data_IF_546138873360
#
_entry.id   IF_546138873360
#
_cell.length_a   1.000
_cell.length_b   1.000
_cell.length_c   1.000
_cell.angle_alpha   90.00
_cell.angle_beta   90.00
_cell.angle_gamma   90.00
#
_symmetry.space_group_name_H-M   'P 1'
#
loop_
_entity.id
_entity.type
_entity.pdbx_description
1 polymer ?
#
# COMPACT_ATOMS: atom_id res chain seq x y z
N UNK A 1 4.93 10.47 -18.62
CA UNK A 1 5.86 9.51 -18.00
C UNK A 1 5.53 8.42 -17.59
N UNK A 2 6.84 7.12 -17.86
CA UNK A 2 6.46 6.12 -17.77
C UNK A 2 6.11 5.30 -16.24
N UNK A 3 6.32 6.08 -15.51
CA UNK A 3 6.08 6.02 -13.87
C UNK A 3 6.07 7.00 -12.91
N UNK A 4 4.62 7.40 -12.17
CA UNK A 4 4.21 8.31 -11.51
C UNK A 4 4.02 7.72 -10.10
N UNK A 5 4.58 8.57 -8.91
CA UNK A 5 4.28 7.98 -7.33
C UNK A 5 4.54 8.91 -7.03
N UNK A 6 3.44 9.34 -5.90
CA UNK A 6 3.84 10.17 -4.42
C UNK A 6 3.74 9.64 -3.43
N UNK A 7 4.43 10.67 -2.55
CA UNK A 7 4.58 9.89 -0.72
C UNK A 7 3.94 11.62 -0.31
N UNK A 8 3.09 10.82 0.24
CA UNK A 8 2.12 11.84 1.32
C UNK A 8 3.05 11.59 2.90
N UNK A 9 3.35 13.40 3.10
CA UNK A 9 3.95 12.85 4.32
C UNK A 9 3.17 13.54 5.80
N UNK A 10 2.03 14.69 5.52
CA UNK A 10 1.29 15.19 5.90
C UNK A 10 -0.14 14.95 4.74
N UNK A 11 -1.13 16.20 5.82
CA UNK A 11 -1.77 16.70 4.73
C UNK A 11 -1.41 17.39 3.45
N UNK A 12 -0.89 18.53 3.93
CA UNK A 12 -0.35 19.58 3.03
C UNK A 12 1.12 19.55 2.21
N UNK A 13 1.94 17.98 2.53
CA UNK A 13 2.83 18.14 2.33
C UNK A 13 3.07 16.76 1.65
N UNK A 14 3.54 16.72 0.08
CA UNK A 14 3.74 15.47 -0.08
C UNK A 14 4.95 15.47 -1.39
N UNK A 15 5.77 14.63 -1.92
CA UNK A 15 6.59 14.48 -3.10
C UNK A 15 6.02 13.47 -4.10
N UNK A 16 5.90 14.30 -5.30
CA UNK A 16 5.50 13.79 -6.30
C UNK A 16 6.54 12.98 -7.14
N UNK A 17 6.97 12.01 -7.90
CA UNK A 17 7.98 11.56 -8.64
C UNK A 17 7.08 10.96 -9.77
N UNK A 18 7.69 11.31 -10.97
CA UNK A 18 7.84 10.91 -12.32
C UNK A 18 9.32 10.14 -12.81
N UNK A 19 8.94 9.23 -13.47
CA UNK A 19 9.89 8.71 -14.01
C UNK A 19 9.92 8.27 -15.76
N UNK A 20 11.16 7.99 -16.49
CA UNK A 20 11.19 7.54 -17.64
C UNK A 20 12.40 6.70 -18.03
N UNK A 21 11.95 5.89 -18.37
CA UNK A 21 12.94 4.23 -18.87
C UNK A 21 14.71 5.38 -19.64
N UNK A 22 15.52 4.93 -19.89
CA UNK A 22 16.48 5.28 -20.57
C UNK A 22 17.69 4.43 -19.87
N UNK A 23 18.45 4.67 -21.56
CA UNK A 23 19.36 3.43 -21.21
C UNK A 23 21.33 4.72 -21.13
N UNK A 24 20.92 5.98 -20.91
CA UNK A 24 21.55 6.94 -20.97
C UNK A 24 21.37 7.61 -19.46
N UNK A 25 22.80 7.64 -18.59
CA UNK A 25 22.60 8.12 -17.26
C UNK A 25 23.90 8.78 -17.08
N UNK A 26 23.36 10.61 -16.31
CA UNK A 26 24.62 11.23 -15.93
C UNK A 26 25.25 10.47 -14.94
N UNK A 27 26.55 10.21 -14.89
CA UNK A 27 27.04 9.44 -13.50
C UNK A 27 27.02 10.36 -12.40
N UNK A 28 27.18 11.58 -12.44
CA UNK A 28 26.76 12.34 -11.16
C UNK A 28 25.52 12.42 -10.46
N UNK A 29 24.72 11.61 -11.12
CA UNK A 29 23.11 11.91 -10.64
C UNK A 29 22.73 10.38 -10.29
N UNK A 30 23.82 9.33 -10.89
CA UNK A 30 23.55 7.95 -10.80
C UNK A 30 22.90 7.79 -9.12
N UNK A 31 22.09 7.18 -8.74
CA UNK A 31 21.53 6.82 -7.33
C UNK A 31 21.32 5.43 -7.44
N UNK A 32 21.91 4.44 -6.70
CA UNK A 32 21.94 3.08 -6.47
C UNK A 32 21.02 3.04 -4.98
N UNK A 33 20.16 3.47 -5.01
CA UNK A 33 19.13 3.71 -3.90
C UNK A 33 18.97 2.32 -3.07
N UNK A 34 19.25 0.95 -3.39
CA UNK A 34 18.94 -0.35 -3.22
C UNK A 34 20.23 -0.58 -2.62
N UNK A 35 21.55 -0.09 -2.01
CA UNK A 35 22.10 0.30 -1.43
C UNK A 35 22.13 0.01 0.54
N UNK A 36 22.84 -1.06 0.77
CA UNK A 36 21.99 -1.36 2.36
C UNK A 36 22.59 0.13 2.94
N UNK A 37 23.52 0.62 2.92
CA UNK A 37 24.22 1.47 3.83
C UNK A 37 23.19 3.00 3.54
N UNK A 38 22.30 3.06 2.31
CA UNK A 38 22.02 4.30 2.10
C UNK A 38 20.62 4.62 2.96
N UNK A 39 19.65 6.07 3.52
CA UNK A 39 18.68 5.84 3.80
C UNK A 39 17.64 4.64 3.21
N UNK A 40 16.63 4.40 3.52
CA UNK A 40 15.57 3.43 3.24
C UNK A 40 14.51 4.83 2.24
N UNK A 41 14.25 4.39 0.85
CA UNK A 41 13.52 4.75 -0.13
C UNK A 41 13.12 6.43 0.28
N UNK A 42 11.49 6.28 1.32
CA UNK A 42 10.70 7.07 1.39
C UNK A 42 11.62 7.89 2.50
N UNK A 43 12.43 7.59 3.58
CA UNK A 43 13.24 8.95 4.11
C UNK A 43 13.81 9.91 2.72
N UNK A 44 14.48 8.65 1.77
CA UNK A 44 15.57 9.77 1.15
C UNK A 44 14.65 10.80 0.28
N UNK A 45 13.50 10.29 0.24
CA UNK A 45 12.22 11.28 -0.74
C UNK A 45 11.88 12.33 0.23
N UNK A 46 11.82 12.05 1.71
CA UNK A 46 11.34 12.46 2.77
C UNK A 46 12.32 14.08 2.88
N UNK A 47 13.55 13.73 2.61
CA UNK A 47 14.64 14.49 2.43
C UNK A 47 14.34 15.89 1.44
N UNK A 48 14.21 15.09 0.25
CA UNK A 48 13.34 16.33 -0.78
C UNK A 48 12.74 17.41 -0.70
N UNK A 49 11.16 16.81 0.63
CA UNK A 49 10.55 17.90 1.15
C UNK A 49 11.23 18.83 1.99
N UNK A 50 12.26 18.12 3.25
CA UNK A 50 12.78 18.79 4.29
C UNK A 50 13.50 19.89 3.69
N UNK A 51 14.33 19.80 2.38
CA UNK A 51 15.20 20.49 1.94
C UNK A 51 14.17 21.43 1.17
N UNK A 52 13.23 21.30 0.52
CA UNK A 52 12.21 22.32 -0.14
C UNK A 52 13.40 22.15 -1.69
N UNK A 53 13.50 21.03 -1.96
CA UNK A 53 14.35 20.98 -3.47
C UNK A 53 13.47 20.10 -4.46
N UNK A 54 13.91 20.12 -5.57
CA UNK A 54 13.38 19.51 -6.88
C UNK A 54 15.14 18.81 -7.16
N UNK A 55 14.53 17.53 -7.82
CA UNK A 55 15.92 16.91 -8.13
C UNK A 55 15.98 16.11 -9.28
N UNK A 56 16.43 15.31 -10.17
CA UNK A 56 16.60 14.23 -11.21
C UNK A 56 17.35 13.33 -10.83
N UNK A 57 17.69 12.05 -10.26
CA UNK A 57 18.10 11.00 -10.55
C UNK A 57 18.22 9.78 -11.04
N UNK A 58 19.05 9.46 -11.91
CA UNK A 58 19.27 7.91 -12.44
C UNK A 58 19.09 6.99 -11.17
N UNK A 59 17.78 5.80 -11.19
CA UNK A 59 17.94 4.65 -10.60
C UNK A 59 18.00 3.47 -11.68
N UNK A 60 19.42 2.37 -11.28
CA UNK A 60 19.18 1.64 -11.63
C UNK A 60 17.96 0.52 -11.71
N UNK A 61 17.12 -0.08 -12.53
CA UNK A 61 15.89 -0.75 -12.84
C UNK A 61 15.63 -1.27 -11.85
N UNK A 62 16.53 -2.55 -11.35
CA UNK A 62 16.80 -3.69 -10.02
C UNK A 62 16.11 -3.03 -9.02
N UNK A 63 17.11 -1.75 -8.44
CA UNK A 63 17.32 -0.87 -7.46
C UNK A 63 15.55 -0.31 -7.48
N UNK A 64 15.01 0.24 -8.37
CA UNK A 64 14.28 1.07 -8.84
C UNK A 64 12.36 0.02 -8.49
N UNK A 65 12.83 -0.89 -8.70
CA UNK A 65 11.99 -2.10 -8.20
C UNK A 65 11.54 -2.53 -7.57
N UNK A 66 12.57 -2.77 -6.53
CA UNK A 66 12.93 -3.08 -4.74
C UNK A 66 13.48 -1.84 -4.03
N UNK A 67 12.89 -1.00 -4.50
CA UNK A 67 12.97 0.72 -3.87
C UNK A 67 12.06 0.54 -1.98
N UNK A 68 11.01 0.11 -2.17
CA UNK A 68 10.42 -0.17 -0.93
C UNK A 68 11.05 -1.00 -0.68
N UNK A 69 11.52 -2.46 -0.99
CA UNK A 69 12.05 -3.81 -0.37
C UNK A 69 12.67 -3.83 0.93
N UNK A 70 13.53 -2.77 1.01
CA UNK A 70 14.25 -3.07 2.30
C UNK A 70 13.41 -2.66 3.47
N UNK A 71 12.64 -1.70 3.40
CA UNK A 71 11.82 -0.93 4.56
C UNK A 71 10.70 -1.35 4.61
N UNK A 72 10.16 -2.49 3.47
CA UNK A 72 8.53 -3.06 3.58
C UNK A 72 7.71 -1.86 3.54
N UNK A 73 8.08 -0.86 2.35
CA UNK A 73 7.84 0.36 2.28
C UNK A 73 8.36 1.63 3.75
N UNK A 74 7.71 1.48 4.77
CA UNK A 74 8.33 1.79 5.60
C UNK A 74 7.98 1.01 6.95
N UNK A 75 6.78 0.33 6.87
CA UNK A 75 7.03 -0.99 8.25
C UNK A 75 8.30 -0.84 8.75
N UNK A 76 9.41 -1.06 8.67
CA UNK A 76 10.26 -1.34 9.00
C UNK A 76 10.69 -0.24 10.05
N UNK A 77 10.45 0.92 10.02
CA UNK A 77 10.63 1.83 10.85
C UNK A 77 9.79 1.73 12.46
N UNK A 78 8.71 1.05 12.27
CA UNK A 78 7.99 1.25 13.64
C UNK A 78 9.16 -0.34 14.18
N UNK A 79 9.06 -1.15 13.53
CA UNK A 79 10.18 -2.30 14.20
C UNK A 79 11.32 -2.10 14.41
N UNK A 80 11.90 -1.01 13.74
CA UNK A 80 13.53 -0.78 13.78
C UNK A 80 13.69 1.01 13.95
N UNK A 81 13.12 1.88 14.90
CA UNK A 81 13.00 3.81 15.12
C UNK A 81 14.56 3.79 14.25
N UNK A 82 15.71 3.51 15.05
CA UNK A 82 16.50 3.70 14.22
C UNK A 82 17.35 3.31 13.23
N UNK A 83 16.63 2.50 12.41
CA UNK A 83 16.68 1.76 11.57
C UNK A 83 17.80 2.19 10.38
N UNK A 84 17.47 4.11 10.31
CA UNK A 84 17.94 5.06 9.36
C UNK A 84 19.18 5.52 9.93
N UNK A 85 19.39 5.11 11.34
CA UNK A 85 20.92 5.94 11.59
C UNK A 85 22.15 5.34 10.84
N UNK A 86 22.77 6.54 10.58
CA UNK A 86 24.15 5.67 9.32
C UNK A 86 25.30 5.07 9.69
N UNK A 87 25.46 4.76 11.40
CA UNK A 87 26.01 3.72 12.00
C UNK A 87 25.03 2.52 11.69
N UNK A 88 23.69 2.14 12.15
CA UNK A 88 23.14 1.00 12.16
C UNK A 88 23.40 0.72 10.50
N UNK A 89 23.13 1.61 9.39
CA UNK A 89 22.57 1.27 8.66
C UNK A 89 24.15 0.85 7.44
N UNK A 90 25.25 1.22 8.22
CA UNK A 90 26.83 1.10 7.79
C UNK A 90 26.64 -0.81 8.20
N UNK A 91 26.63 -0.86 9.38
CA UNK A 91 27.09 -2.06 10.23
C UNK A 91 25.90 -3.22 10.22
N UNK A 92 24.89 -2.70 9.75
CA UNK A 92 23.93 -4.01 9.83
C UNK A 92 22.90 -3.70 8.93
N UNK A 93 23.09 -3.11 8.14
CA UNK A 93 21.82 -2.42 7.15
C UNK A 93 21.60 -4.08 5.79
N UNK A 94 22.84 -4.26 5.83
CA UNK A 94 22.61 -5.61 4.79
C UNK A 94 22.05 -7.16 5.56
N UNK A 95 21.26 -6.80 6.86
CA UNK A 95 20.64 -8.07 7.25
C UNK A 95 19.27 -7.59 7.25
N UNK A 96 18.61 -6.64 6.42
CA UNK A 96 17.39 -5.84 6.66
C UNK A 96 17.03 -6.23 5.41
N UNK A 97 15.72 -6.59 5.01
CA UNK A 97 15.05 -6.89 5.95
C UNK A 97 15.02 -7.82 6.83
N UNK A 98 14.60 -8.43 7.92
CA UNK A 98 14.35 -9.73 8.34
C UNK A 98 13.40 -10.72 8.29
N UNK A 99 13.61 -12.06 7.72
CA UNK A 99 12.67 -12.67 7.43
C UNK A 99 11.58 -12.62 8.03
N UNK A 100 9.86 -12.43 7.94
CA UNK A 100 8.89 -11.89 8.08
C UNK A 100 8.40 -13.49 9.01
N UNK A 101 8.61 -14.36 8.95
CA UNK A 101 9.11 -16.07 9.81
C UNK A 101 9.80 -15.34 11.20
N UNK A 102 10.66 -14.71 11.05
CA UNK A 102 11.22 -14.67 11.94
C UNK A 102 11.01 -13.73 12.87
N UNK A 103 10.16 -12.41 12.67
CA UNK A 103 9.81 -11.40 12.96
C UNK A 103 8.56 -12.00 14.23
N UNK A 104 7.71 -12.84 13.31
CA UNK A 104 6.59 -13.78 13.89
C UNK A 104 6.42 -14.76 14.91
N UNK A 105 7.88 -15.46 14.58
CA UNK A 105 8.36 -16.00 15.51
C UNK A 105 8.82 -15.76 17.03
N UNK A 106 9.36 -14.32 16.96
CA UNK A 106 9.58 -13.59 18.00
C UNK A 106 8.79 -13.16 18.33
N UNK A 107 7.99 -12.54 18.05
CA UNK A 107 6.00 -11.90 18.36
C UNK A 107 5.53 -12.77 19.58
N UNK A 108 5.18 -12.43 20.49
CA UNK A 108 4.59 -13.22 21.85
C UNK A 108 3.17 -12.66 21.47
N UNK A 109 1.95 -13.34 22.23
CA UNK A 109 0.68 -13.04 21.84
C UNK A 109 0.50 -12.33 21.92
N UNK A 110 0.59 -11.41 22.94
CA UNK A 110 0.49 -10.28 23.46
C UNK A 110 0.33 -9.01 22.63
N UNK A 111 2.33 -8.99 22.08
CA UNK A 111 2.84 -7.85 20.75
C UNK A 111 1.91 -8.49 19.47
N UNK A 112 1.02 -9.81 19.10
CA UNK A 112 0.46 -10.22 18.05
C UNK A 112 -0.74 -9.52 17.78
N UNK A 113 -1.17 -9.43 19.43
CA UNK A 113 -2.85 -9.24 19.15
C UNK A 113 -2.69 -7.17 19.59
N UNK A 114 -1.71 -6.67 19.92
CA UNK A 114 -1.41 -5.19 19.99
C UNK A 114 -1.15 -4.43 18.25
N UNK A 115 -0.34 -5.65 17.98
CA UNK A 115 0.07 -5.09 16.06
C UNK A 115 -1.47 -5.42 15.68
N UNK A 116 -2.18 -6.60 15.31
CA UNK A 116 -3.61 -6.63 14.99
C UNK A 116 -4.88 -5.69 15.27
N UNK A 117 -4.65 -4.93 16.42
CA UNK A 117 -5.57 -4.03 17.05
C UNK A 117 -4.96 -2.44 16.74
N UNK A 118 -3.87 -2.30 16.32
CA UNK A 118 -3.10 -0.99 16.36
C UNK A 118 -2.42 -0.90 14.99
N UNK A 119 -2.23 -1.55 14.07
CA UNK A 119 -1.58 -1.36 13.07
C UNK A 119 -2.90 -1.36 11.79
N UNK A 120 -2.21 -0.53 10.91
CA UNK A 120 -2.90 -0.29 9.66
C UNK A 120 -2.25 -0.83 8.19
N UNK A 121 -2.51 -2.14 7.58
CA UNK A 121 -2.47 -2.29 6.07
C UNK A 121 -2.95 -2.74 5.26
N UNK A 122 -3.25 -1.72 4.66
CA UNK A 122 -4.29 -1.17 3.69
C UNK A 122 -3.57 -0.92 2.16
N UNK A 123 -4.57 -1.34 0.95
CA UNK A 123 -4.24 -0.21 -0.18
C UNK A 123 -5.67 -0.17 -0.94
N UNK A 124 -6.62 1.01 -0.65
CA UNK A 124 -7.16 1.49 -1.63
C UNK A 124 -7.38 2.18 -3.04
N UNK A 125 -7.99 1.41 -4.15
CA UNK A 125 -8.00 1.91 -5.12
C UNK A 125 -8.93 2.93 -5.36
N UNK A 126 -9.16 3.94 -5.76
CA UNK A 126 -9.77 4.86 -5.70
C UNK A 126 -10.24 5.77 -7.08
N UNK A 127 -11.23 5.84 -7.92
CA UNK A 127 -11.23 7.19 -8.95
C UNK A 127 -10.48 8.28 -8.24
N UNK A 128 -9.33 8.62 -9.18
CA UNK A 128 -8.42 10.02 -9.16
C UNK A 128 -9.17 11.10 -9.03
N UNK A 129 -10.32 11.30 -9.42
CA UNK A 129 -11.61 12.63 -9.00
C UNK A 129 -12.12 12.54 -8.07
N UNK A 130 -12.09 11.17 -6.77
CA UNK A 130 -11.68 11.47 -5.58
C UNK A 130 -10.49 11.52 -4.53
N UNK A 131 -9.54 11.73 -5.21
CA UNK A 131 -8.61 11.51 -3.92
C UNK A 131 -8.57 12.43 -3.22
N UNK A 132 -9.04 13.99 -3.42
CA UNK A 132 -8.90 14.72 -2.10
C UNK A 132 -9.82 14.23 -1.04
N UNK A 133 -11.10 13.75 -1.17
CA UNK A 133 -11.81 13.39 -0.53
C UNK A 133 -11.18 11.96 0.38
N UNK A 134 -10.54 11.36 -0.49
CA UNK A 134 -9.74 10.12 -0.35
C UNK A 134 -9.18 10.56 1.05
N UNK A 135 -7.94 11.42 0.67
CA UNK A 135 -6.90 11.69 1.70
C UNK A 135 -6.98 12.17 3.08
N UNK A 136 -8.36 13.03 2.79
CA UNK A 136 -9.25 13.81 3.93
C UNK A 136 -9.70 12.62 5.11
N UNK A 137 -10.32 11.29 4.42
CA UNK A 137 -10.94 10.22 4.85
C UNK A 137 -9.74 9.31 5.77
N UNK A 138 -8.67 8.99 4.79
CA UNK A 138 -7.19 8.57 5.65
C UNK A 138 -6.70 9.17 6.44
N UNK A 139 -6.41 10.34 6.84
CA UNK A 139 -6.06 11.78 8.06
C UNK A 139 -7.28 11.53 8.58
N UNK A 140 -8.62 11.50 8.68
CA UNK A 140 -9.20 11.48 9.77
C UNK A 140 -9.23 10.36 10.35
N UNK A 141 -9.59 9.21 9.59
CA UNK A 141 -9.74 7.79 10.47
C UNK A 141 -8.84 7.04 10.54
N UNK A 142 -7.65 7.21 10.15
CA UNK A 142 -6.76 6.33 10.35
C UNK A 142 -5.30 7.33 10.87
N UNK A 143 -4.85 8.46 9.97
CA UNK A 143 -4.06 9.44 10.64
C UNK A 143 -2.53 9.08 10.42
N UNK A 144 -2.23 7.62 9.42
CA UNK A 144 -0.95 7.07 9.06
C UNK A 144 0.05 7.74 8.05
N UNK A 145 1.26 8.16 8.29
CA UNK A 145 2.02 8.66 7.41
C UNK A 145 3.16 7.63 7.80
N UNK A 146 3.88 7.78 6.11
CA UNK A 146 3.88 8.10 4.93
C UNK A 146 2.46 7.42 4.73
N UNK A 147 1.68 8.46 3.43
CA UNK A 147 1.01 7.48 2.28
C UNK A 147 1.34 7.48 1.18
N UNK A 148 1.36 6.26 0.31
CA UNK A 148 1.42 5.84 -0.67
C UNK A 148 0.18 6.30 -1.75
N UNK A 149 0.97 7.07 -2.65
CA UNK A 149 0.10 6.96 -4.13
C UNK A 149 0.21 6.61 -5.33
N UNK A 150 -0.62 5.47 -5.87
CA UNK A 150 0.54 4.97 -7.25
C UNK A 150 -0.73 5.01 -8.27
N UNK A 151 -0.93 6.31 -8.80
CA UNK A 151 -2.36 6.59 -9.89
C UNK A 151 -1.65 5.43 -11.45
N UNK A 152 -3.11 4.72 -11.63
CA UNK A 152 -3.00 3.47 -12.84
C UNK A 152 -4.34 3.97 -13.72
N UNK A 153 -4.39 3.75 -14.69
CA UNK A 153 -5.41 3.53 -15.50
C UNK A 153 -5.97 2.12 -15.05
N UNK A 154 -7.19 2.13 -14.79
CA UNK A 154 -8.20 0.87 -14.73
C UNK A 154 -9.00 0.89 -16.23
N UNK A 155 -8.88 -0.33 -17.29
CA UNK A 155 -9.38 -0.30 -18.00
C UNK A 155 -10.64 -1.12 -18.05
N UNK A 156 -11.66 -0.32 -19.33
CA UNK A 156 -12.94 -1.06 -19.10
C UNK A 156 -13.10 -2.26 -19.91
N UNK A 157 -12.60 -3.59 -18.80
CA UNK A 157 -13.14 -4.79 -19.50
C UNK A 157 -14.00 -5.40 -18.14
N UNK A 158 -14.28 -6.57 -18.87
CA UNK A 158 -15.09 -7.14 -18.21
C UNK A 158 -14.01 -7.80 -16.88
N UNK A 159 -14.70 -7.93 -15.89
CA UNK A 159 -14.00 -8.95 -14.42
C UNK A 159 -14.50 -8.67 -13.05
N UNK A 160 -14.03 -8.91 -12.30
CA UNK A 160 -14.40 -8.87 -11.12
C UNK A 160 -13.71 -7.15 -10.55
N UNK A 161 -12.97 -6.53 -11.13
CA UNK A 161 -12.98 -4.84 -10.68
C UNK A 161 -12.41 -4.66 -12.43
N UNK A 162 -13.27 -3.14 -12.54
CA UNK A 162 -14.10 -2.51 -13.52
C UNK A 162 -14.11 -1.05 -13.44
N UNK A 163 -13.74 -0.19 -13.89
CA UNK A 163 -15.00 1.02 -13.75
C UNK A 163 -16.53 1.15 -13.81
N UNK A 164 -16.79 2.18 -13.02
CA UNK A 164 -18.22 2.32 -12.92
C UNK A 164 -19.00 2.35 -14.66
N UNK A 165 -17.95 3.13 -15.46
CA UNK A 165 -18.50 3.51 -16.61
C UNK A 165 -18.04 2.56 -17.43
N UNK A 166 -18.60 2.61 -19.02
CA UNK A 166 -17.78 1.79 -19.86
C UNK A 166 -16.42 2.29 -20.46
N UNK A 167 -15.69 3.30 -19.63
CA UNK A 167 -14.69 4.12 -20.51
C UNK A 167 -13.79 3.37 -19.49
N UNK A 168 -12.24 3.85 -19.14
CA UNK A 168 -10.95 3.39 -18.93
C UNK A 168 -10.97 4.89 -18.18
N UNK A 169 -10.69 4.71 -16.87
CA UNK A 169 -10.92 5.68 -15.88
C UNK A 169 -9.76 5.77 -15.06
N UNK A 170 -8.98 6.88 -14.80
CA UNK A 170 -7.77 7.12 -13.95
C UNK A 170 -8.44 6.89 -12.58
N UNK A 171 -7.46 5.81 -12.33
CA UNK A 171 -7.72 5.46 -10.15
C UNK A 171 -6.15 6.30 -9.60
N UNK A 172 -6.18 5.82 -8.69
CA UNK A 172 -4.84 5.73 -7.87
C UNK A 172 -5.19 5.29 -6.58
N UNK A 173 -3.60 4.16 -6.38
CA UNK A 173 -4.25 3.21 -5.07
C UNK A 173 -3.64 4.14 -3.90
N UNK A 174 -4.09 4.38 -2.44
CA UNK A 174 -3.94 4.61 -1.68
C UNK A 174 -3.43 3.85 -0.53
N UNK A 175 -2.00 3.48 -0.27
CA UNK A 175 -1.44 2.15 0.87
C UNK A 175 -0.90 3.44 1.65
N UNK A 176 -1.57 2.55 3.06
CA UNK A 176 -1.46 3.13 4.58
C UNK A 176 -0.90 1.98 5.15
N UNK A 177 0.28 1.79 5.60
CA UNK A 177 1.22 1.17 6.17
C UNK A 177 1.83 1.62 7.85
N UNK A 178 1.52 1.18 8.97
CA UNK A 178 1.91 1.65 10.05
C UNK A 178 1.11 1.69 11.05
N UNK A 179 1.55 2.61 12.13
CA UNK A 179 0.90 2.52 13.71
C UNK A 179 0.12 3.71 13.49
N UNK A 180 -1.62 3.67 13.65
CA UNK A 180 -2.48 4.56 13.35
C UNK A 180 -2.53 5.96 14.99
N UNK A 181 -2.03 7.34 14.50
CA UNK A 181 -1.90 8.30 15.59
C UNK A 181 -2.96 8.60 16.25
N UNK A 182 -4.61 8.61 16.06
CA UNK A 182 -5.56 8.94 16.29
C UNK A 182 -6.22 8.29 17.52
N UNK A 183 -6.60 9.06 18.68
CA UNK A 183 -6.55 8.83 20.31
C UNK A 183 -7.28 7.71 20.70
N UNK A 184 -8.22 7.21 19.33
CA UNK A 184 -9.43 5.92 20.13
C UNK A 184 -9.17 5.17 18.63
N UNK A 185 -8.16 4.74 18.32
CA UNK A 185 -8.44 3.60 17.00
C UNK A 185 -9.04 2.17 17.66
N UNK A 186 -10.00 2.40 16.82
CA UNK A 186 -10.34 0.80 16.43
C UNK A 186 -10.56 0.16 15.17
N UNK A 187 -9.25 -0.88 15.30
CA UNK A 187 -9.44 -1.06 13.99
C UNK A 187 -10.52 -1.52 12.89
N UNK A 188 -11.29 -2.35 13.66
CA UNK A 188 -12.16 -2.95 12.68
C UNK A 188 -13.36 -1.58 12.35
N UNK A 189 -13.53 -1.01 13.47
CA UNK A 189 -14.91 -0.01 13.05
C UNK A 189 -14.20 1.08 11.79
N UNK A 190 -12.62 1.53 12.35
CA UNK A 190 -11.89 2.27 11.58
C UNK A 190 -11.95 2.06 9.75
N UNK A 191 -11.91 0.27 10.20
CA UNK A 191 -11.22 -0.66 8.71
C UNK A 191 -12.83 -0.25 7.59
N UNK A 192 -14.10 -0.43 9.03
CA UNK A 192 -15.34 -0.67 7.76
C UNK A 192 -15.82 0.97 7.47
N UNK A 193 -15.52 1.77 8.45
CA UNK A 193 -15.94 3.20 7.52
C UNK A 193 -14.91 3.69 6.05
N UNK A 194 -13.63 2.97 6.25
CA UNK A 194 -12.71 3.54 5.08
C UNK A 194 -13.42 2.35 4.11
N UNK A 195 -13.69 1.36 3.89
CA UNK A 195 -14.34 0.58 3.27
C UNK A 195 -15.64 0.51 3.00
N UNK A 196 -16.49 1.37 3.70
CA UNK A 196 -17.62 1.86 3.20
C UNK A 196 -17.21 3.61 2.17
N UNK A 197 -16.27 3.89 2.77
CA UNK A 197 -16.34 5.06 1.85
C UNK A 197 -15.58 5.05 0.66
N UNK A 198 -14.76 3.67 0.39
CA UNK A 198 -14.52 2.92 -0.58
C UNK A 198 -15.30 2.54 -1.68
N UNK A 199 -16.11 1.93 -1.15
CA UNK A 199 -17.26 1.64 -1.57
C UNK A 199 -18.63 3.01 -2.62
N UNK A 200 -18.20 3.59 -1.61
CA UNK A 200 -19.20 4.73 -2.09
C UNK A 200 -18.69 5.49 -3.38
N UNK A 201 -17.87 5.45 -3.66
CA UNK A 201 -17.04 6.12 -4.62
C UNK A 201 -16.47 4.98 -5.78
N UNK A 202 -17.01 3.87 -6.30
CA UNK A 202 -16.91 3.06 -6.59
C UNK A 202 -15.20 2.60 -6.57
N UNK A 203 -14.58 2.55 -5.28
CA UNK A 203 -13.22 1.77 -5.64
C UNK A 203 -13.23 0.72 -5.03
N UNK A 204 -11.98 0.19 -5.36
CA UNK A 204 -11.90 -1.59 -4.54
C UNK A 204 -11.05 -1.23 -3.67
N UNK A 205 -10.59 -2.39 -2.81
CA UNK A 205 -10.01 -3.23 -1.74
C UNK A 205 -9.03 -4.45 -2.20
N UNK A 206 -7.36 -3.78 -2.30
CA UNK A 206 -6.86 -4.96 -2.49
C UNK A 206 -6.50 -6.03 -1.29
N UNK A 207 -7.04 -7.81 -1.97
CA UNK A 207 -7.77 -8.61 -1.47
C UNK A 207 -6.45 -9.07 -0.51
N UNK A 208 -4.88 -8.31 -0.73
CA UNK A 208 -4.18 -8.95 0.47
C UNK A 208 -4.27 -8.87 2.04
N UNK A 209 -4.59 -7.50 2.19
CA UNK A 209 -4.90 -7.34 3.19
C UNK A 209 -6.49 -7.89 4.30
N UNK A 210 -6.36 -7.77 5.68
CA UNK A 210 -7.93 -7.90 6.48
C UNK A 210 -8.99 -7.33 5.50
N UNK A 211 -9.97 -7.94 5.25
CA UNK A 211 -11.35 -7.48 4.89
C UNK A 211 -12.32 -7.77 5.77
N UNK A 212 -13.03 -6.53 6.21
CA UNK A 212 -14.15 -6.27 6.87
C UNK A 212 -15.48 -6.61 6.92
N UNK A 213 -15.33 -6.27 5.78
CA UNK A 213 -16.41 -6.21 4.71
C UNK A 213 -17.68 -7.28 5.12
N UNK A 214 -18.72 -7.41 5.17
CA UNK A 214 -19.88 -8.92 5.21
C UNK A 214 -19.43 -9.19 3.21
N UNK A 215 -19.95 -10.12 3.41
CA UNK A 215 -20.15 -11.07 1.62
C UNK A 215 -20.97 -9.77 0.91
N UNK A 216 -22.23 -9.67 1.55
CA UNK A 216 -22.74 -8.07 0.61
C UNK A 216 -22.34 -7.64 0.23
N UNK A 217 -21.65 -6.75 1.20
CA UNK A 217 -20.75 -5.73 0.92
C UNK A 217 -19.53 -6.12 0.22
N UNK A 218 -19.03 -7.13 -0.20
CA UNK A 218 -17.43 -7.64 -0.66
C UNK A 218 -18.43 -7.16 -2.46
N UNK A 219 -19.38 -8.52 -2.12
CA UNK A 219 -19.84 -8.47 -4.05
C UNK A 219 -20.94 -7.25 -4.84
N UNK A 220 -20.98 -5.88 -3.32
CA UNK A 220 -21.19 -4.49 -4.12
C UNK A 220 -19.90 -4.05 -4.68
N UNK A 221 -18.94 -4.52 -3.93
CA UNK A 221 -17.67 -4.01 -4.54
C UNK A 221 -16.88 -4.56 -5.81
N UNK A 222 -16.88 -6.01 -5.37
CA UNK A 222 -16.41 -6.72 -6.72
C UNK A 222 -17.64 -7.33 -7.92
N UNK A 223 -17.56 -6.86 -8.97
CA UNK A 223 -18.49 -7.56 -9.73
C UNK A 223 -18.28 -9.15 -10.31
N UNK A 224 -19.03 -10.26 -9.19
CA UNK A 224 -19.18 -11.77 -9.32
C UNK A 224 -19.92 -12.28 -10.23
N UNK A 225 -20.41 -11.52 -11.18
CA UNK A 225 -20.80 -11.97 -12.58
C UNK A 225 -20.35 -12.85 -13.43
N UNK A 226 -19.24 -12.93 -13.63
CA UNK A 226 -18.24 -13.72 -14.68
C UNK A 226 -17.62 -14.41 -13.51
N UNK A 227 -17.51 -14.41 -12.43
CA UNK A 227 -16.93 -15.32 -11.42
C UNK A 227 -17.83 -16.23 -10.99
N UNK A 228 -18.51 -15.93 -10.53
CA UNK A 228 -19.95 -17.20 -10.21
C UNK A 228 -20.60 -18.16 -11.49
N UNK A 229 -20.58 -17.26 -12.58
CA UNK A 229 -20.74 -18.02 -13.53
C UNK A 229 -19.51 -19.41 -14.25
N UNK A 230 -18.52 -18.76 -14.23
CA UNK A 230 -17.47 -19.73 -14.32
C UNK A 230 -17.86 -21.10 -13.12
N UNK A 231 -17.66 -20.38 -12.07
CA UNK A 231 -17.21 -21.74 -10.51
C UNK A 231 -18.35 -22.67 -11.60
N UNK A 232 -19.42 -21.98 -11.25
CA UNK A 232 -20.81 -23.49 -11.85
C UNK A 232 -20.25 -24.05 -13.33
N UNK A 233 -19.87 -23.75 -14.13
CA UNK A 233 -19.41 -24.14 -15.41
C UNK A 233 -18.80 -25.16 -15.21
N UNK A 234 -17.53 -24.60 -14.21
CA UNK A 234 -16.73 -25.67 -14.14
C UNK A 234 -16.70 -26.46 -12.82
N UNK A 235 -17.92 -26.43 -11.98
CA UNK A 235 -17.98 -27.61 -10.86
C UNK A 235 -16.82 -26.88 -9.62
N UNK A 236 -16.85 -25.66 -9.42
CA UNK A 236 -15.85 -25.73 -8.54
C UNK A 236 -16.62 -24.94 -7.17
N UNK A 237 -17.64 -25.47 -7.06
CA UNK A 237 -18.46 -24.57 -6.11
C UNK A 237 -18.27 -25.61 -4.70
N UNK A 238 -17.88 -26.58 -4.93
CA UNK A 238 -17.20 -27.81 -3.83
C UNK A 238 -15.98 -27.73 -3.58
N UNK A 239 -15.98 -27.92 -5.23
CA UNK A 239 -13.56 -27.75 -4.83
C UNK A 239 -12.74 -26.74 -4.66
N UNK A 240 -13.33 -25.23 -4.28
CA UNK A 240 -12.79 -24.57 -3.83
C UNK A 240 -13.05 -23.61 -3.05
N UNK A 241 -12.53 -22.75 -2.20
CA UNK A 241 -13.07 -21.98 -1.39
C UNK A 241 -13.72 -20.95 -1.71
N UNK A 242 -14.52 -19.96 -1.93
CA UNK A 242 -14.87 -18.61 -2.70
C UNK A 242 -13.43 -17.52 -2.58
N UNK A 243 -13.18 -16.41 -3.41
CA UNK A 243 -12.62 -15.25 -3.36
C UNK A 243 -13.02 -14.74 -1.73
N UNK A 244 -14.53 -14.69 -1.40
CA UNK A 244 -14.60 -13.62 -0.29
C UNK A 244 -14.12 -14.10 0.89
N UNK A 245 -14.37 -16.26 1.21
CA UNK A 245 -14.19 -17.11 1.78
C UNK A 245 -12.52 -16.90 2.26
N UNK A 246 -11.23 -16.61 1.33
CA UNK A 246 -10.21 -16.47 1.49
C UNK A 246 -9.22 -15.22 2.28
N UNK A 247 -10.16 -14.19 2.02
CA UNK A 247 -10.05 -12.97 2.34
C UNK A 247 -10.62 -12.47 3.90
N UNK A 248 -11.68 -13.29 4.25
CA UNK A 248 -12.69 -12.85 5.05
C UNK A 248 -12.15 -12.88 6.51
N UNK A 249 -11.97 -12.41 7.37
CA UNK A 249 -10.86 -12.60 8.74
C UNK A 249 -11.35 -13.55 9.53
N UNK A 250 -12.68 -13.71 9.45
CA UNK A 250 -13.82 -14.71 9.80
C UNK A 250 -13.54 -16.41 9.41
N UNK A 251 -13.29 -16.30 8.27
CA UNK A 251 -12.96 -17.56 7.59
C UNK A 251 -11.54 -18.13 7.99
N UNK A 252 -10.58 -17.60 8.43
CA UNK A 252 -9.25 -17.43 8.74
C UNK A 252 -8.58 -18.64 10.24
N UNK A 253 -10.03 -18.51 11.22
CA UNK A 253 -9.93 -19.13 12.57
C UNK A 253 -10.64 -20.30 12.60
#
# INVERSE_FOLDING_TARGET
NHFVEGLLYSLDEAVIMTGVMTDKAEPSKLNSIGNYYKPWFFKHVENYLKTNREGLEYIPLRPYYHRHTRSIFWELQDIIPFGNNPVFRYLFGWMVPPKISLLKLTQGETLRKLYEQHHVVQDMLVPMKCLSQAVHTFHSDIHVYPIWLCPFILPSQPGLVHPKGDEAELYVDIGAYGEPRVKHFEARSCMRQLEKFVRSVHGFQMLYADCYMSREEFWEMFDGSLYHRLRERLGCQDAFPEVYDKICKAARH
#
